data_IF_767181963978
#
_entry.id   IF_767181963978
#
_cell.length_a   1.000
_cell.length_b   1.000
_cell.length_c   1.000
_cell.angle_alpha   90.00
_cell.angle_beta   90.00
_cell.angle_gamma   90.00
#
_symmetry.space_group_name_H-M   'P 1'
#
loop_
_entity.id
_entity.type
_entity.pdbx_description
1 polymer ?
#
# COMPACT_ATOMS: atom_id res chain seq x y z
N UNK A 1 6.47 -20.42 -21.22
CA UNK A 1 6.07 -19.96 -19.60
C UNK A 1 6.98 -19.34 -18.27
N UNK A 2 6.60 -17.86 -18.43
CA UNK A 2 7.68 -17.04 -17.55
C UNK A 2 7.08 -17.01 -16.16
N UNK A 3 7.08 -17.55 -15.61
CA UNK A 3 6.78 -17.46 -13.97
C UNK A 3 7.65 -16.22 -13.73
N UNK A 4 7.04 -14.59 -14.32
CA UNK A 4 7.53 -13.43 -13.96
C UNK A 4 7.51 -13.17 -12.87
N UNK A 5 7.56 -13.57 -11.48
CA UNK A 5 8.46 -13.20 -10.55
C UNK A 5 7.59 -12.20 -9.78
N UNK A 6 6.53 -12.74 -8.94
CA UNK A 6 5.50 -12.04 -8.39
C UNK A 6 6.81 -11.22 -7.47
N UNK A 7 7.14 -9.55 -7.15
CA UNK A 7 7.85 -9.23 -6.43
C UNK A 7 7.88 -9.28 -5.01
N UNK A 8 8.61 -9.57 -4.26
CA UNK A 8 8.65 -9.70 -2.61
C UNK A 8 7.52 -8.53 -1.93
N UNK A 9 7.69 -7.58 -2.22
CA UNK A 9 6.50 -7.15 -1.90
C UNK A 9 4.68 -7.16 -2.48
N UNK A 10 4.64 -7.27 -3.78
CA UNK A 10 3.25 -7.62 -4.17
C UNK A 10 2.79 -9.33 -3.59
N UNK A 11 3.87 -10.05 -3.19
CA UNK A 11 3.54 -11.62 -2.08
C UNK A 11 2.82 -11.10 -0.97
N UNK A 12 3.87 -10.30 -0.36
CA UNK A 12 3.27 -9.66 0.96
C UNK A 12 1.81 -9.01 1.31
N UNK A 13 1.81 -8.00 0.04
CA UNK A 13 0.34 -7.65 -0.14
C UNK A 13 -0.72 -8.62 -0.32
N UNK A 14 -0.46 -9.52 -1.31
CA UNK A 14 -1.34 -10.69 -1.50
C UNK A 14 -1.83 -11.34 -0.13
N UNK A 15 -0.37 -12.06 0.70
CA UNK A 15 -0.45 -12.41 1.98
C UNK A 15 -1.49 -11.86 3.23
N UNK A 16 -1.23 -10.43 3.07
CA UNK A 16 -2.29 -9.52 3.75
C UNK A 16 -3.68 -9.58 3.81
N UNK A 17 -3.82 -8.95 2.19
CA UNK A 17 -5.27 -9.22 1.85
C UNK A 17 -5.85 -10.41 2.00
N UNK A 18 -5.27 -11.52 1.94
CA UNK A 18 -5.50 -12.94 2.51
C UNK A 18 -6.22 -13.26 3.47
N UNK A 19 -5.25 -12.73 4.68
CA UNK A 19 -4.84 -13.05 6.11
C UNK A 19 -6.13 -12.16 6.37
N UNK A 20 -6.36 -10.89 5.85
CA UNK A 20 -7.36 -10.09 6.57
C UNK A 20 -9.10 -10.64 5.92
N UNK A 21 -8.92 -11.30 4.99
CA UNK A 21 -10.31 -11.46 4.05
C UNK A 21 -11.19 -10.10 3.12
N UNK A 22 -10.07 -9.17 2.90
CA UNK A 22 -10.94 -7.80 1.88
C UNK A 22 -11.64 -8.67 0.81
N UNK A 23 -12.65 -7.62 0.94
CA UNK A 23 -13.35 -8.10 -0.25
C UNK A 23 -12.65 -7.98 -1.39
N UNK A 24 -13.47 -8.36 -3.00
CA UNK A 24 -12.76 -7.52 -3.94
C UNK A 24 -12.68 -6.36 -4.19
N UNK A 25 -13.68 -5.42 -3.78
CA UNK A 25 -13.56 -4.07 -3.79
C UNK A 25 -12.22 -3.36 -2.92
N UNK A 26 -12.33 -4.08 -1.80
CA UNK A 26 -11.38 -3.49 -0.42
C UNK A 26 -10.14 -3.82 -1.20
N UNK A 27 -9.43 -4.84 -2.05
CA UNK A 27 -8.40 -5.66 -3.05
C UNK A 27 -7.96 -4.28 -3.80
N UNK A 28 -9.04 -3.79 -4.79
CA UNK A 28 -8.50 -2.94 -5.70
C UNK A 28 -8.19 -1.83 -5.01
N UNK A 29 -9.11 -1.24 -4.07
CA UNK A 29 -8.93 0.30 -3.61
C UNK A 29 -7.26 -0.26 -2.67
N UNK A 30 -6.95 -0.67 -2.09
CA UNK A 30 -5.25 -0.76 -1.53
C UNK A 30 -4.79 -1.03 -2.69
N UNK A 31 -4.87 -2.10 -3.76
CA UNK A 31 -3.50 -1.93 -4.88
C UNK A 31 -3.85 -0.63 -5.06
N UNK A 32 -4.89 -0.07 -5.24
CA UNK A 32 -4.66 1.33 -6.09
C UNK A 32 -3.88 2.78 -5.06
N UNK A 33 -4.46 2.34 -3.89
CA UNK A 33 -3.27 3.14 -2.59
C UNK A 33 -1.91 3.21 -2.75
N UNK A 34 -1.63 1.78 -3.14
CA UNK A 34 0.49 1.45 -3.26
C UNK A 34 0.61 2.20 -4.12
N UNK A 35 -0.27 2.11 -5.40
CA UNK A 35 0.39 2.68 -6.63
C UNK A 35 0.25 4.11 -6.46
N UNK A 36 -0.77 4.74 -6.07
CA UNK A 36 -0.40 6.24 -5.55
C UNK A 36 0.45 6.66 -4.54
N UNK A 37 0.95 6.05 -3.73
CA UNK A 37 1.90 5.93 -3.15
C UNK A 37 3.40 6.06 -3.55
N UNK A 38 3.55 4.99 -4.78
CA UNK A 38 4.72 4.54 -5.55
C UNK A 38 4.94 6.07 -6.39
N UNK A 39 4.11 6.32 -7.09
CA UNK A 39 3.97 7.74 -8.06
C UNK A 39 4.08 8.95 -6.86
N UNK A 40 3.70 9.48 -5.70
CA UNK A 40 4.15 9.99 -4.75
C UNK A 40 5.89 10.11 -3.90
N UNK A 41 6.41 9.01 -4.08
CA UNK A 41 7.74 8.66 -3.78
C UNK A 41 8.58 8.98 -4.76
N UNK A 42 8.00 8.36 -5.84
CA UNK A 42 8.80 8.78 -7.53
C UNK A 42 9.99 7.31 -7.22
N UNK A 43 9.92 6.41 -6.02
CA UNK A 43 10.39 5.21 -6.17
C UNK A 43 10.00 4.02 -5.96
N UNK A 44 10.19 2.97 -5.86
CA UNK A 44 9.45 1.80 -5.44
C UNK A 44 8.91 2.01 -4.12
N UNK A 45 7.91 1.36 -3.99
CA UNK A 45 7.40 1.60 -1.79
C UNK A 45 8.23 0.45 -1.45
N UNK A 46 8.65 -0.57 -1.69
CA UNK A 46 9.83 -1.56 -1.01
C UNK A 46 11.06 -0.67 -0.05
N UNK A 47 11.21 0.53 -0.76
CA UNK A 47 12.25 1.14 -0.19
C UNK A 47 11.79 2.44 0.80
N UNK A 48 10.69 2.38 0.62
CA UNK A 48 9.73 3.65 1.54
C UNK A 48 10.02 3.55 3.60
N UNK A 49 10.46 4.08 3.82
CA UNK A 49 10.50 4.35 5.52
C UNK A 49 9.12 4.98 5.95
N UNK A 50 9.85 5.26 7.47
CA UNK A 50 7.94 5.87 8.34
C UNK A 50 7.86 6.75 7.86
N UNK A 51 9.15 8.09 7.40
CA UNK A 51 8.98 9.32 7.41
C UNK A 51 8.37 9.75 5.96
N UNK A 52 8.51 8.69 5.10
CA UNK A 52 7.81 8.50 3.55
C UNK A 52 6.59 8.33 3.82
N UNK A 53 6.03 6.96 4.48
CA UNK A 53 4.43 6.65 5.60
C UNK A 53 3.92 8.73 5.83
N UNK A 54 4.36 9.07 6.64
CA UNK A 54 4.24 10.01 7.23
C UNK A 54 3.81 11.43 6.33
N UNK A 55 5.06 11.12 5.38
CA UNK A 55 4.47 12.37 4.17
C UNK A 55 3.40 12.36 3.80
N UNK A 56 2.90 10.90 3.32
CA UNK A 56 2.34 10.01 2.61
C UNK A 56 0.83 10.38 3.26
N UNK A 57 0.66 10.04 4.63
CA UNK A 57 -0.87 10.19 5.59
C UNK A 57 -1.35 12.05 5.69
N UNK A 58 -0.16 12.67 5.62
CA UNK A 58 -0.38 13.97 5.52
C UNK A 58 -0.99 15.05 3.90
N UNK A 59 -0.24 14.25 2.93
CA UNK A 59 -1.02 14.58 1.87
C UNK A 59 -1.96 13.98 1.51
N UNK A 60 -2.48 12.99 2.20
CA UNK A 60 -4.18 12.24 1.85
C UNK A 60 -5.05 12.77 2.70
N UNK A 61 -4.55 13.70 4.10
CA UNK A 61 -5.19 14.72 4.66
C UNK A 61 -5.84 15.67 4.10
N UNK A 62 -5.21 16.37 3.15
CA UNK A 62 -5.28 17.44 2.30
C UNK A 62 -6.18 16.92 1.39
N UNK A 63 -6.35 15.71 0.66
CA UNK A 63 -7.26 14.96 -0.35
C UNK A 63 -8.65 14.82 0.22
N UNK A 64 -9.37 15.12 1.24
CA UNK A 64 -10.33 15.16 1.36
C UNK A 64 -10.84 13.27 1.49
N UNK A 65 -10.46 12.61 1.64
CA UNK A 65 -10.92 10.98 1.87
C UNK A 65 -11.14 10.65 2.97
N UNK A 66 -12.26 9.79 3.17
CA UNK A 66 -12.82 9.81 4.54
C UNK A 66 -12.18 8.49 4.96
N UNK A 67 -12.69 8.84 6.79
CA UNK A 67 -11.66 7.95 7.82
C UNK A 67 -11.53 6.27 7.25
N UNK A 68 -12.32 5.85 6.68
CA UNK A 68 -12.38 4.32 6.23
C UNK A 68 -11.02 3.76 5.01
N UNK A 69 -11.23 5.15 4.37
CA UNK A 69 -10.20 4.68 2.57
C UNK A 69 -8.78 5.44 3.55
N UNK A 70 -8.50 6.13 4.52
CA UNK A 70 -7.44 6.27 5.22
C UNK A 70 -6.66 5.66 5.55
N UNK A 71 -7.63 4.35 6.56
CA UNK A 71 -7.18 3.60 7.47
C UNK A 71 -7.42 2.17 6.98
N UNK A 72 -7.43 1.59 5.61
CA UNK A 72 -7.18 0.79 4.52
C UNK A 72 -5.68 1.51 3.52
N UNK A 73 -5.75 2.63 3.24
CA UNK A 73 -4.28 3.21 2.79
C UNK A 73 -2.68 2.78 4.07
N UNK A 74 -3.53 2.91 4.94
CA UNK A 74 -2.02 3.13 5.83
C UNK A 74 -1.57 1.02 6.16
N UNK A 75 -3.13 0.70 6.46
CA UNK A 75 -2.80 -0.93 5.87
C UNK A 75 -1.78 -1.24 5.09
N UNK A 76 -2.16 -0.67 3.97
CA UNK A 76 -1.55 -0.69 3.05
C UNK A 76 -0.11 -0.61 2.71
N UNK A 77 0.33 0.55 2.98
CA UNK A 77 1.35 1.09 3.12
C UNK A 77 3.06 0.70 4.56
N UNK A 78 1.95 0.08 5.55
CA UNK A 78 2.79 -0.39 6.24
C UNK A 78 2.46 -2.19 6.06
N UNK A 79 2.30 -2.99 5.16
CA UNK A 79 2.54 -4.02 4.65
C UNK A 79 3.97 -3.97 3.58
N UNK A 80 3.88 -2.68 2.94
CA UNK A 80 4.50 -2.38 1.86
C UNK A 80 5.95 -1.89 2.38
N UNK A 81 5.89 -1.00 3.36
CA UNK A 81 7.75 -1.24 4.06
C UNK A 81 7.89 -2.08 4.69
N UNK A 82 8.93 -2.76 4.16
CA UNK A 82 9.85 -4.21 5.10
C UNK A 82 10.24 -3.55 6.29
N UNK A 83 9.34 -4.11 7.35
CA UNK A 83 9.55 -3.78 9.06
C UNK A 83 10.80 -4.41 8.82
N UNK A 84 11.89 -4.13 8.66
CA UNK A 84 13.19 -4.14 9.55
C UNK A 84 13.28 -3.10 11.02
#
# INVERSE_FOLDING_TARGET
MSDETVSPLRRRMIEEMTIRQFSPKVQKDYLRHVKNFAVFLGRSPDKADFEDIRRYQLHLSTSGLGVPSRNIAMTALLSSSGRR
#
